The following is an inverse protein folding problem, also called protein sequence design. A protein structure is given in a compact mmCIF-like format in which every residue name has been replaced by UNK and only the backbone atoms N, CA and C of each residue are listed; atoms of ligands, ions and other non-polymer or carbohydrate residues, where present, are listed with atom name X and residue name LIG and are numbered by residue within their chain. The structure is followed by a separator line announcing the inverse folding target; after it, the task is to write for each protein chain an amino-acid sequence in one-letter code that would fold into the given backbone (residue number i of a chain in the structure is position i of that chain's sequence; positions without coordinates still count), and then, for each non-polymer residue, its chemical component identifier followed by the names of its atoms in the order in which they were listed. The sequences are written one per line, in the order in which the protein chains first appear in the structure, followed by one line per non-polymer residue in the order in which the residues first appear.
data_IF_409872630676
#
_entry.id   IF_409872630676
#
_cell.length_a   1.000
_cell.length_b   1.000
_cell.length_c   1.000
_cell.angle_alpha   90.00
_cell.angle_beta   90.00
_cell.angle_gamma   90.00
#
_symmetry.space_group_name_H-M   'P 1'
#
loop_
_entity.id
_entity.type
_entity.pdbx_description
1 polymer ?
#
# COMPACT_ATOMS: atom_id res chain seq x y z
N UNK A 1 -3.14 10.32 -8.51
CA UNK A 1 -4.76 9.11 -9.25
C UNK A 1 -5.64 10.34 -9.55
N UNK A 2 -6.64 10.18 -10.46
CA UNK A 2 -7.23 11.25 -10.27
C UNK A 2 -8.67 11.16 -9.54
N UNK A 3 -8.87 12.29 -9.10
CA UNK A 3 -9.52 12.41 -7.99
C UNK A 3 -11.11 12.28 -8.51
N UNK A 4 -12.28 11.27 -8.12
CA UNK A 4 -13.61 11.07 -8.35
C UNK A 4 -14.31 12.53 -7.57
N UNK A 5 -15.43 12.56 -8.25
CA UNK A 5 -16.80 13.68 -7.37
C UNK A 5 -16.95 13.18 -6.47
N UNK A 6 -17.70 13.36 -5.67
CA UNK A 6 -18.30 13.09 -4.06
C UNK A 6 -19.57 13.63 -4.49
N UNK A 7 -20.11 12.78 -4.94
CA UNK A 7 -21.46 12.62 -4.57
C UNK A 7 -23.18 13.70 -5.21
N UNK A 8 -23.82 13.67 -6.06
CA UNK A 8 -24.84 14.24 -5.96
C UNK A 8 -24.96 15.60 -6.72
N UNK A 9 -24.05 16.42 -6.33
CA UNK A 9 -24.31 18.09 -6.89
C UNK A 9 -22.65 17.97 -7.78
N UNK A 10 -22.08 17.35 -8.25
CA UNK A 10 -21.04 17.46 -9.17
C UNK A 10 -19.73 18.03 -9.18
N UNK A 11 -20.23 18.85 -8.18
CA UNK A 11 -18.79 19.89 -7.79
C UNK A 11 -17.61 19.48 -6.84
N UNK A 12 -16.60 19.07 -6.72
CA UNK A 12 -15.37 19.08 -6.19
C UNK A 12 -15.10 20.26 -4.96
N UNK A 13 -15.36 20.38 -3.68
CA UNK A 13 -15.13 21.27 -2.71
C UNK A 13 -13.49 21.80 -2.74
N UNK A 14 -13.20 22.56 -1.98
CA UNK A 14 -11.95 22.68 -1.93
C UNK A 14 -11.09 22.44 -0.90
N UNK A 15 -11.77 21.80 0.16
CA UNK A 15 -11.45 21.22 1.30
C UNK A 15 -10.85 19.53 0.50
N UNK A 16 -11.43 19.51 -0.24
CA UNK A 16 -11.41 17.81 -0.95
C UNK A 16 -10.07 18.01 -1.16
N UNK A 17 -10.09 19.09 -2.35
CA UNK A 17 -8.92 19.36 -3.04
C UNK A 17 -7.50 19.40 -2.09
N UNK A 18 -7.76 20.21 -1.12
CA UNK A 18 -6.50 20.28 -0.51
C UNK A 18 -6.33 18.99 0.18
N UNK A 19 -7.14 18.35 0.49
CA UNK A 19 -6.90 17.10 1.28
C UNK A 19 -5.89 15.92 0.16
N UNK A 20 -7.02 16.00 -1.10
CA UNK A 20 -6.29 15.33 -2.13
C UNK A 20 -4.68 15.72 -2.32
N UNK A 21 -4.43 16.83 -2.67
CA UNK A 21 -3.24 17.50 -2.84
C UNK A 21 -2.33 17.23 -1.45
N UNK A 22 -2.71 17.43 -0.53
CA UNK A 22 -2.12 16.67 0.77
C UNK A 22 -1.64 15.19 0.46
N UNK A 23 -2.55 14.37 0.03
CA UNK A 23 -2.25 13.14 -0.10
C UNK A 23 -1.06 12.73 -1.40
N UNK A 24 -1.42 13.11 -2.13
CA UNK A 24 -1.01 12.98 -3.23
C UNK A 24 0.70 13.39 -3.21
N UNK A 25 0.96 14.17 -2.74
CA UNK A 25 2.60 14.48 -2.30
C UNK A 25 3.08 13.97 -0.96
N UNK A 26 2.49 12.95 -0.26
CA UNK A 26 2.58 12.44 0.90
C UNK A 26 3.14 11.12 0.51
N UNK A 27 4.32 11.30 1.30
CA UNK A 27 5.05 9.79 1.20
C UNK A 27 5.25 9.26 2.59
N UNK A 28 4.74 8.11 2.64
CA UNK A 28 4.91 7.15 4.53
C UNK A 28 5.48 6.55 4.26
N UNK A 29 6.86 6.34 5.00
CA UNK A 29 7.95 5.52 5.44
C UNK A 29 7.05 4.91 6.77
N UNK A 30 6.79 3.21 6.59
CA UNK A 30 6.64 1.81 7.82
C UNK A 30 7.69 1.46 7.96
N UNK A 31 8.31 1.41 9.36
CA UNK A 31 9.09 0.62 9.76
C UNK A 31 8.77 -0.38 10.27
N UNK A 32 8.82 -1.48 9.65
CA UNK A 32 8.15 -2.76 9.90
C UNK A 32 9.08 -4.11 11.06
N UNK A 33 8.32 -4.75 11.75
CA UNK A 33 9.39 -5.23 12.75
C UNK A 33 9.84 -6.57 12.06
N UNK A 34 10.85 -6.74 12.49
CA UNK A 34 11.36 -8.37 12.08
C UNK A 34 10.56 -9.53 12.27
N UNK A 35 9.05 -9.41 11.44
CA UNK A 35 8.24 -10.88 11.90
C UNK A 35 7.45 -10.65 10.49
N UNK A 36 6.75 -11.45 10.70
CA UNK A 36 5.68 -11.73 9.54
C UNK A 36 4.35 -10.81 10.01
N UNK A 37 4.34 -9.68 8.65
CA UNK A 37 3.52 -8.64 8.36
C UNK A 37 2.88 -8.95 7.79
N UNK A 38 0.84 -8.04 8.31
CA UNK A 38 0.46 -7.81 7.27
C UNK A 38 -0.05 -5.98 6.87
N UNK A 39 0.26 -6.17 5.60
CA UNK A 39 0.00 -4.11 4.95
C UNK A 39 -1.21 -3.99 6.00
N UNK A 40 -1.18 -2.16 6.16
CA UNK A 40 -2.71 -1.85 6.53
C UNK A 40 -3.26 -1.09 5.06
N UNK A 41 -4.51 -1.49 5.01
CA UNK A 41 -5.01 -1.10 3.50
C UNK A 41 -5.23 0.59 3.76
N UNK A 42 -5.81 1.14 4.99
CA UNK A 42 -5.46 2.43 5.07
C UNK A 42 -4.17 3.54 5.40
N UNK A 43 -3.03 2.70 5.66
CA UNK A 43 -1.73 3.24 5.25
C UNK A 43 -1.32 3.11 4.23
N UNK A 44 -1.76 2.34 3.13
CA UNK A 44 -1.90 1.99 1.52
C UNK A 44 -2.56 3.58 1.01
N UNK A 45 -3.67 3.15 1.17
CA UNK A 45 -4.54 4.71 0.76
C UNK A 45 -4.15 5.85 1.04
N UNK A 46 -3.36 6.26 2.36
CA UNK A 46 -3.47 7.58 3.25
C UNK A 46 -2.27 8.58 2.65
N UNK A 47 -1.63 7.83 1.23
CA UNK A 47 -0.32 8.56 0.64
C UNK A 47 -0.52 7.91 -0.59
N UNK A 48 0.52 8.77 -1.22
CA UNK A 48 0.70 8.90 -2.83
C UNK A 48 1.44 7.47 -2.96
N UNK A 49 2.67 7.41 -2.06
CA UNK A 49 3.85 6.26 -1.76
C UNK A 49 3.69 5.63 -0.53
N UNK A 50 3.90 4.45 -0.23
CA UNK A 50 4.19 3.96 0.90
C UNK A 50 5.23 3.10 0.84
N UNK A 51 6.61 3.55 1.84
CA UNK A 51 7.86 2.33 1.65
C UNK A 51 8.03 1.87 2.88
N UNK A 52 7.12 0.76 2.68
CA UNK A 52 7.92 -0.47 3.68
C UNK A 52 9.44 -0.52 4.34
N UNK A 53 9.74 -0.14 5.12
CA UNK A 53 11.26 -1.01 5.63
C UNK A 53 11.53 -1.94 6.40
N UNK A 54 12.31 -3.01 6.38
CA UNK A 54 12.17 -4.18 7.33
C UNK A 54 13.82 -4.36 7.57
N UNK A 55 14.27 -4.86 8.43
CA UNK A 55 15.61 -5.64 8.69
C UNK A 55 15.48 -6.79 9.11
N UNK A 56 15.15 -7.77 8.43
CA UNK A 56 14.79 -9.13 9.11
C UNK A 56 16.12 -10.13 9.14
N UNK A 57 16.26 -10.55 10.29
CA UNK A 57 17.12 -11.62 10.51
C UNK A 57 16.75 -13.02 10.14
N UNK A 58 15.49 -13.50 9.66
CA UNK A 58 15.16 -14.66 9.24
C UNK A 58 14.24 -14.45 7.75
N UNK A 59 13.61 -15.65 7.07
CA UNK A 59 12.84 -15.31 6.20
C UNK A 59 11.33 -14.49 6.47
N UNK A 60 10.84 -13.39 6.05
CA UNK A 60 9.95 -12.48 6.46
C UNK A 60 8.68 -12.72 5.57
N UNK A 61 7.22 -12.81 6.05
CA UNK A 61 6.04 -12.60 4.58
C UNK A 61 6.13 -10.78 5.20
N UNK A 62 5.56 -10.63 3.99
CA UNK A 62 4.95 -9.43 4.09
C UNK A 62 3.68 -9.43 3.46
N UNK A 63 2.18 -9.85 3.87
CA UNK A 63 1.09 -9.93 3.50
C UNK A 63 0.26 -8.50 3.13
N UNK A 64 -0.24 -8.78 2.03
CA UNK A 64 -0.81 -7.73 1.46
C UNK A 64 -2.63 -7.80 1.94
N UNK A 65 -3.12 -6.45 2.19
CA UNK A 65 -4.48 -6.46 2.78
C UNK A 65 -5.60 -7.27 1.88
N UNK A 66 -6.45 -8.06 2.18
CA UNK A 66 -7.67 -8.48 1.58
C UNK A 66 -8.33 -7.69 0.44
N UNK A 67 -8.65 -7.86 -0.46
CA UNK A 67 -9.14 -7.01 -1.81
C UNK A 67 -10.60 -6.11 -1.00
N UNK A 68 -11.05 -7.13 -0.21
CA UNK A 68 -12.35 -5.73 0.49
C UNK A 68 -11.81 -5.07 1.11
N UNK A 69 -10.46 -5.23 2.15
CA UNK A 69 -10.30 -4.54 3.03
C UNK A 69 -9.41 -2.75 1.91
N UNK A 70 -9.21 -3.41 1.03
CA UNK A 70 -8.47 -2.35 -0.16
C UNK A 70 -9.93 -1.57 -0.59
N UNK A 71 -10.66 -2.14 -1.43
CA UNK A 71 -11.52 -2.08 -1.65
C UNK A 71 -12.67 -0.66 -0.85
N UNK A 72 -12.33 -0.74 0.58
CA UNK A 72 -13.33 -0.38 1.41
C UNK A 72 -12.10 1.05 1.83
N UNK A 73 -10.78 0.84 1.55
CA UNK A 73 -9.68 2.16 2.29
C UNK A 73 -9.95 2.95 0.83
N UNK A 74 -9.69 2.56 -0.23
CA UNK A 74 -9.21 3.31 -1.34
C UNK A 74 -10.97 4.06 -2.19
N UNK A 75 -11.15 5.04 -1.22
CA UNK A 75 -12.45 5.49 -1.24
C UNK A 75 -12.52 6.46 -2.92
N UNK A 76 -11.67 6.90 -3.04
CA UNK A 76 -11.44 7.87 -4.73
C UNK A 76 -11.17 7.35 -5.90
N UNK A 77 -10.88 6.04 -5.76
CA UNK A 77 -10.35 4.55 -6.72
C UNK A 77 -11.44 4.34 -7.27
N UNK A 78 -11.26 4.63 -9.15
CA UNK A 78 -12.47 3.36 -9.59
C UNK A 78 -11.39 2.27 -10.27
N UNK A 79 -12.74 1.13 -10.92
CA UNK A 79 -11.81 0.13 -11.20
C UNK A 79 -11.04 0.82 -12.36
N UNK A 80 -9.92 -0.26 -12.42
CA UNK A 80 -8.94 -0.41 -13.31
C UNK A 80 -7.42 0.94 -13.05
N UNK A 81 -8.16 1.49 -11.76
CA UNK A 81 -6.45 1.80 -11.17
C UNK A 81 -5.82 1.54 -10.56
N UNK A 82 -4.46 2.13 -10.09
CA UNK A 82 -3.47 1.33 -9.65
C UNK A 82 -2.95 2.02 -8.73
N UNK A 83 -2.92 1.71 -7.08
CA UNK A 83 -2.08 2.47 -6.35
C UNK A 83 -0.17 1.59 -6.51
N UNK A 84 0.46 1.93 -5.45
CA UNK A 84 1.59 2.22 -5.39
C UNK A 84 2.41 1.77 -4.09
N UNK A 85 3.05 0.90 -3.73
CA UNK A 85 4.24 0.87 -2.43
C UNK A 85 5.30 0.36 -2.77
N UNK A 86 5.99 0.83 -2.29
CA UNK A 86 7.62 -0.12 -1.95
C UNK A 86 8.02 -0.92 -1.00
N UNK A 87 8.84 -1.75 -1.57
CA UNK A 87 9.56 -2.70 -0.48
C UNK A 87 10.89 -2.59 -0.15
N UNK A 88 11.59 -2.00 0.99
CA UNK A 88 13.09 -1.80 0.72
C UNK A 88 13.38 -3.11 2.18
N UNK A 89 14.19 -4.21 1.74
CA UNK A 89 15.18 -5.18 2.58
C UNK A 89 16.29 -4.66 2.90
N UNK A 90 16.82 -4.54 4.57
CA UNK A 90 17.93 -3.76 5.11
C UNK A 90 18.50 -4.99 5.71
N UNK A 91 18.44 -5.66 5.36
CA UNK A 91 19.30 -7.42 6.16
C UNK A 91 20.48 -6.95 5.42
N UNK A 92 21.74 -7.62 6.51
CA UNK A 92 22.52 -7.82 6.03
C UNK A 92 23.41 -9.08 5.38
N UNK A 93 22.48 -10.06 4.76
CA UNK A 93 22.70 -11.07 3.96
C UNK A 93 21.54 -12.00 3.72
N UNK A 94 21.17 -13.06 2.51
CA UNK A 94 20.31 -13.77 3.07
C UNK A 94 19.37 -14.03 3.71
N UNK A 95 18.29 -13.18 4.13
CA UNK A 95 16.74 -12.92 4.28
C UNK A 95 16.22 -12.13 3.48
N UNK A 96 15.48 -12.83 2.73
CA UNK A 96 14.34 -12.55 1.68
C UNK A 96 12.94 -12.06 2.66
N UNK A 97 12.50 -10.78 1.90
CA UNK A 97 11.44 -10.78 2.28
C UNK A 97 9.83 -11.40 1.08
N UNK A 98 9.23 -12.05 1.67
CA UNK A 98 8.09 -12.59 1.04
C UNK A 98 6.82 -12.13 0.34
N UNK A 99 6.48 -11.46 -0.35
CA UNK A 99 5.57 -10.85 -0.84
C UNK A 99 4.09 -11.46 -0.74
N UNK A 100 3.11 -11.82 0.01
CA UNK A 100 1.96 -13.05 0.58
C UNK A 100 0.94 -11.88 0.06
N UNK A 101 -0.39 -12.84 -0.94
CA UNK A 101 -1.43 -12.27 -1.21
C UNK A 101 -1.74 -12.53 -0.07
N UNK A 102 -3.11 -11.22 -0.07
CA UNK A 102 -4.21 -11.62 1.30
C UNK A 102 -4.84 -12.85 0.84
N UNK A 103 -5.71 -13.12 1.68
CA UNK A 103 -6.77 -14.06 1.59
C UNK A 103 -7.41 -14.22 0.62
N UNK A 104 -7.85 -13.36 0.36
CA UNK A 104 -8.83 -12.82 -1.14
C UNK A 104 -8.50 -11.71 -1.89
N UNK A 105 -9.25 -11.28 -2.80
CA UNK A 105 -9.12 -10.12 -3.49
C UNK A 105 -7.83 -9.70 -4.20
N UNK A 106 -6.53 -10.41 -3.53
CA UNK A 106 -5.04 -9.92 -4.13
C UNK A 106 -4.82 -11.39 -5.31
N UNK A 107 -4.14 -10.81 -6.35
CA UNK A 107 -3.59 -11.85 -7.08
C UNK A 107 -2.09 -11.54 -7.74
N UNK A 108 -1.11 -12.57 -7.35
CA UNK A 108 0.50 -12.11 -7.07
C UNK A 108 1.09 -12.99 -8.69
N UNK A 109 1.56 -12.55 -9.57
CA UNK A 109 1.96 -13.21 -10.65
C UNK A 109 3.73 -12.98 -10.89
N UNK A 110 4.72 -14.19 -10.72
CA UNK A 110 5.46 -14.21 -10.95
C UNK A 110 6.10 -14.69 -9.17
N UNK A 111 7.47 -14.16 -9.28
CA UNK A 111 8.20 -14.73 -7.78
C UNK A 111 8.28 -12.93 -7.14
N UNK A 112 7.27 -13.11 -6.60
CA UNK A 112 7.34 -11.87 -5.13
C UNK A 112 7.79 -11.71 -4.26
N UNK A 113 9.88 -11.83 -4.40
CA UNK A 113 10.87 -11.82 -3.28
C UNK A 113 11.49 -10.75 -3.46
N UNK A 114 11.35 -10.25 -2.26
CA UNK A 114 12.42 -8.73 -2.27
C UNK A 114 13.81 -9.22 -1.63
N UNK A 115 14.74 -9.64 -2.32
CA UNK A 115 16.07 -10.35 -1.94
C UNK A 115 16.84 -8.84 -1.05
N UNK A 116 17.91 -9.46 -0.03
CA UNK A 116 18.44 -8.32 1.02
C UNK A 116 19.85 -7.81 0.07
#
# INVERSE_FOLDING_TARGET
MPLIANDTDGAVTRKRLETWAAKEEKVTVVAATDAATTQSAATLAGASEVVYTMTPTAGRALTTPTGAQLGAAFTDEAVGTSFRFSVVNLAGATHAITLTAGASGVTLVGSATIAA
#
